data_IF_796959829867
#
_entry.id   IF_796959829867
#
_cell.length_a   1.000
_cell.length_b   1.000
_cell.length_c   1.000
_cell.angle_alpha   90.00
_cell.angle_beta   90.00
_cell.angle_gamma   90.00
#
_symmetry.space_group_name_H-M   'P 1'
#
loop_
_entity.id
_entity.type
_entity.pdbx_description
1 polymer ?
#
# COMPACT_ATOMS: atom_id res chain seq x y z
N UNK A 1 -17.60 -8.60 -18.35
CA UNK A 1 -18.21 -8.87 -17.09
C UNK A 1 -19.24 -7.94 -16.81
N UNK A 2 -20.40 -8.75 -17.03
CA UNK A 2 -21.42 -7.89 -16.08
C UNK A 2 -22.07 -8.62 -15.44
N UNK A 3 -21.64 -9.76 -14.79
CA UNK A 3 -23.07 -10.57 -13.86
C UNK A 3 -22.35 -10.54 -12.62
N UNK A 4 -20.95 -10.45 -11.90
CA UNK A 4 -20.89 -10.75 -10.82
C UNK A 4 -21.28 -9.54 -9.86
N UNK A 5 -22.69 -9.50 -9.61
CA UNK A 5 -22.92 -8.33 -8.88
C UNK A 5 -22.49 -8.34 -6.76
N UNK A 6 -23.02 -9.45 -6.65
CA UNK A 6 -22.45 -9.82 -5.24
C UNK A 6 -21.18 -9.41 -5.01
N UNK A 7 -19.83 -10.47 -6.24
CA UNK A 7 -18.73 -9.89 -6.36
C UNK A 7 -18.29 -8.67 -5.85
N UNK A 8 -18.67 -7.53 -6.74
CA UNK A 8 -18.62 -6.30 -6.89
C UNK A 8 -18.93 -5.42 -6.11
N UNK A 9 -20.43 -5.94 -4.62
CA UNK A 9 -20.80 -5.59 -3.64
C UNK A 9 -19.94 -5.74 -2.69
N UNK A 10 -19.39 -7.11 -2.47
CA UNK A 10 -18.73 -7.49 -1.69
C UNK A 10 -17.20 -6.65 -1.05
N UNK A 11 -16.55 -6.57 -2.93
CA UNK A 11 -15.08 -6.05 -3.02
C UNK A 11 -15.50 -4.54 -2.48
N UNK A 12 -16.97 -3.87 -2.42
CA UNK A 12 -16.83 -2.63 -2.06
C UNK A 12 -17.01 -1.99 -0.40
N UNK A 13 -16.96 -3.57 0.24
CA UNK A 13 -16.69 -3.52 1.81
C UNK A 13 -15.45 -3.57 1.76
N UNK A 14 -15.19 -5.13 1.29
CA UNK A 14 -13.87 -5.43 1.96
C UNK A 14 -12.83 -4.44 1.50
N UNK A 15 -12.26 -3.99 0.37
CA UNK A 15 -11.33 -2.98 0.02
C UNK A 15 -10.88 -2.18 0.87
N UNK A 16 -11.64 -1.06 1.31
CA UNK A 16 -11.73 -0.45 2.32
C UNK A 16 -10.89 -0.82 3.78
N UNK A 17 -11.59 -2.35 4.50
CA UNK A 17 -11.18 -2.99 5.46
C UNK A 17 -10.00 -2.96 5.29
N UNK A 18 -9.22 -3.60 4.00
CA UNK A 18 -8.00 -4.26 3.94
C UNK A 18 -7.22 -3.15 4.06
N UNK A 19 -7.81 -1.76 3.38
CA UNK A 19 -6.74 -0.79 3.23
C UNK A 19 -6.75 -0.20 4.45
N UNK A 20 -7.71 -0.33 5.33
CA UNK A 20 -7.35 -0.11 6.88
C UNK A 20 -6.69 -0.23 7.49
N UNK A 21 -6.52 -2.35 7.47
CA UNK A 21 -6.04 -2.98 8.14
C UNK A 21 -4.07 -2.92 7.77
N UNK A 22 -4.21 -2.66 6.59
CA UNK A 22 -2.76 -2.33 6.47
C UNK A 22 -2.29 -1.41 6.74
N UNK A 23 -2.91 0.46 7.16
CA UNK A 23 -2.67 1.16 7.78
C UNK A 23 -2.48 0.66 9.06
N UNK A 24 -3.11 -0.32 9.94
CA UNK A 24 -3.08 -0.55 11.38
C UNK A 24 -1.86 -0.87 11.17
N UNK A 25 -1.85 -2.31 10.26
CA UNK A 25 -0.21 -3.04 10.47
C UNK A 25 1.39 -2.34 10.21
N UNK A 26 1.15 -0.96 9.54
CA UNK A 26 1.99 0.09 9.62
C UNK A 26 2.41 0.70 10.70
N UNK A 27 1.36 0.75 11.14
CA UNK A 27 1.33 1.86 12.68
C UNK A 27 1.66 1.46 14.05
N UNK A 28 1.17 -0.34 13.90
CA UNK A 28 1.47 -1.11 14.92
C UNK A 28 2.21 -1.47 14.75
N UNK A 29 3.68 -1.79 13.61
CA UNK A 29 4.25 -2.70 13.85
C UNK A 29 5.63 -3.02 14.55
N UNK A 30 5.70 -1.55 15.77
CA UNK A 30 6.58 -1.55 16.66
C UNK A 30 5.79 -2.45 17.85
N UNK A 31 4.58 -2.16 18.72
CA UNK A 31 4.29 -2.89 19.13
C UNK A 31 3.48 -4.17 18.84
N UNK A 32 3.51 -4.72 18.00
CA UNK A 32 2.92 -6.03 17.75
C UNK A 32 3.49 -6.97 16.17
N UNK A 33 3.38 -7.81 16.47
CA UNK A 33 4.00 -8.58 14.55
C UNK A 33 3.66 -7.43 13.49
N UNK A 34 3.77 -7.40 12.52
CA UNK A 34 3.73 -5.87 11.85
C UNK A 34 5.20 -5.30 10.96
N UNK A 35 4.77 -4.42 10.41
CA UNK A 35 6.05 -3.44 9.98
C UNK A 35 5.36 -3.19 8.79
N UNK A 36 6.09 -2.04 8.10
CA UNK A 36 6.20 -1.62 6.50
C UNK A 36 6.26 -2.32 5.40
N UNK A 37 7.18 -3.98 5.65
CA UNK A 37 7.04 -4.83 4.56
C UNK A 37 5.80 -5.73 4.61
N UNK A 38 5.14 -5.97 5.76
CA UNK A 38 3.79 -6.47 5.47
C UNK A 38 2.51 -5.61 5.70
N UNK A 39 2.94 -4.12 5.61
CA UNK A 39 1.79 -3.50 5.24
C UNK A 39 1.98 -3.03 3.53
N UNK A 40 2.93 -2.56 2.80
CA UNK A 40 2.91 -2.91 1.64
C UNK A 40 2.16 -4.05 0.84
N UNK A 41 2.47 -5.37 1.28
CA UNK A 41 1.63 -6.24 0.87
C UNK A 41 0.11 -6.46 0.82
N UNK A 42 -0.45 -5.84 1.80
CA UNK A 42 -1.67 -6.24 1.94
C UNK A 42 -1.76 -5.20 1.51
N UNK A 43 -1.77 -3.85 1.19
CA UNK A 43 -1.85 -2.62 0.42
C UNK A 43 -1.97 -2.57 -1.31
N UNK A 44 -0.91 -3.71 -1.26
CA UNK A 44 -0.65 -4.16 -2.56
C UNK A 44 -1.79 -4.92 -3.31
N UNK A 45 -2.22 -6.24 -2.28
CA UNK A 45 -3.40 -7.34 -2.14
C UNK A 45 -4.70 -6.76 -2.45
N UNK A 46 -4.63 -5.53 -2.08
CA UNK A 46 -6.38 -5.14 -1.95
C UNK A 46 -6.92 -4.48 -3.29
N UNK A 47 -5.23 -3.95 -3.91
CA UNK A 47 -5.18 -2.91 -5.18
C UNK A 47 -5.53 -4.54 -6.62
N UNK A 48 -4.70 -5.62 -6.37
CA UNK A 48 -4.66 -6.45 -6.79
C UNK A 48 -5.98 -6.96 -7.24
N UNK A 49 -6.46 -7.27 -5.53
CA UNK A 49 -8.24 -8.00 -5.44
C UNK A 49 -9.06 -7.25 -6.36
N UNK A 50 -9.04 -5.35 -5.69
CA UNK A 50 -9.57 -4.25 -6.97
C UNK A 50 -9.26 -4.59 -8.72
N UNK A 51 -8.38 -5.16 -8.94
CA UNK A 51 -8.15 -4.96 -9.90
C UNK A 51 -9.04 -6.53 -10.79
N UNK A 52 -8.80 -7.54 -10.20
CA UNK A 52 -9.45 -8.61 -10.55
C UNK A 52 -11.00 -8.77 -10.68
N UNK A 53 -11.97 -7.56 -10.04
CA UNK A 53 -12.70 -7.51 -9.89
C UNK A 53 -13.47 -6.26 -10.89
N UNK A 54 -13.02 -5.27 -10.79
CA UNK A 54 -13.48 -3.84 -11.90
C UNK A 54 -12.55 -3.91 -12.67
N UNK A 55 -11.05 -4.63 -12.83
CA UNK A 55 -10.61 -4.44 -14.24
C UNK A 55 -9.23 -3.72 -14.20
N UNK A 56 -8.58 -4.23 -14.79
CA UNK A 56 -7.00 -2.96 -14.91
C UNK A 56 -7.31 -1.85 -15.22
N UNK A 57 -7.69 -1.87 -15.73
CA UNK A 57 -7.96 -0.31 -16.56
C UNK A 57 -9.18 0.20 -15.70
N UNK A 58 -9.76 0.76 -14.91
CA UNK A 58 -10.61 0.96 -14.08
C UNK A 58 -9.06 1.18 -12.41
N UNK A 59 -8.51 -0.05 -12.38
CA UNK A 59 -7.66 0.34 -11.20
C UNK A 59 -6.58 1.23 -11.56
N UNK A 60 -5.95 1.15 -12.71
CA UNK A 60 -4.76 2.01 -12.94
C UNK A 60 -5.36 3.94 -13.35
N UNK A 61 -6.72 3.85 -13.08
CA UNK A 61 -7.11 4.68 -12.77
C UNK A 61 -7.25 5.32 -11.47
N UNK A 62 -7.30 4.71 -10.83
CA UNK A 62 -6.89 4.91 -9.22
C UNK A 62 -5.93 4.79 -8.30
N UNK A 63 -4.77 4.15 -9.25
CA UNK A 63 -3.58 4.40 -8.92
C UNK A 63 -2.87 3.60 -10.58
N UNK A 64 -2.27 5.40 -11.42
CA UNK A 64 -1.72 5.11 -12.00
C UNK A 64 0.11 4.81 -12.08
N UNK A 65 0.01 4.29 -13.08
CA UNK A 65 2.09 3.21 -12.86
C UNK A 65 2.93 4.53 -12.66
N UNK A 66 2.54 6.06 -12.94
CA UNK A 66 3.75 6.64 -12.34
C UNK A 66 3.60 7.33 -11.19
N UNK A 67 2.07 7.14 -9.95
CA UNK A 67 2.25 6.82 -8.98
C UNK A 67 2.79 5.70 -8.36
N UNK A 68 2.76 4.79 -8.69
CA UNK A 68 3.81 3.91 -8.26
C UNK A 68 5.23 4.33 -8.54
N UNK A 69 5.68 4.34 -9.65
CA UNK A 69 7.18 4.98 -9.96
C UNK A 69 7.44 5.57 -8.75
N UNK A 70 6.76 6.96 -8.93
CA UNK A 70 7.09 7.67 -8.16
C UNK A 70 6.80 7.55 -6.42
N UNK A 71 6.40 6.66 -5.96
CA UNK A 71 6.27 6.19 -4.91
C UNK A 71 7.52 5.17 -4.37
N UNK A 72 7.68 4.16 -5.45
CA UNK A 72 9.35 3.84 -5.24
C UNK A 72 10.23 4.38 -5.25
N UNK A 73 10.46 5.69 -5.77
CA UNK A 73 11.48 6.23 -5.76
C UNK A 73 11.30 7.02 -4.25
N UNK A 74 10.00 7.96 -3.94
CA UNK A 74 9.65 8.50 -3.07
C UNK A 74 10.30 7.65 -1.78
N UNK A 75 9.44 6.58 -1.74
CA UNK A 75 9.94 5.56 -0.24
C UNK A 75 11.44 5.14 -0.10
N UNK A 76 12.68 5.02 -1.10
CA UNK A 76 13.82 4.95 -1.17
C UNK A 76 14.63 6.57 -0.69
N UNK A 77 14.05 7.42 -1.31
CA UNK A 77 14.77 8.28 -0.65
C UNK A 77 13.98 8.60 1.03
N UNK A 78 12.79 8.78 1.22
CA UNK A 78 12.78 8.89 2.57
C UNK A 78 13.20 7.69 3.55
N UNK A 79 13.84 6.32 3.23
CA UNK A 79 14.60 5.43 3.63
C UNK A 79 16.28 6.44 3.76
N UNK A 80 16.36 6.49 3.01
CA UNK A 80 18.03 7.07 3.00
C UNK A 80 17.85 8.11 3.59
N UNK A 81 17.11 9.62 3.05
CA UNK A 81 17.24 10.65 3.93
C UNK A 81 16.79 10.68 5.61
N UNK A 82 16.58 9.83 6.10
CA UNK A 82 16.11 9.21 7.56
C UNK A 82 17.94 8.96 7.92
N UNK A 83 18.04 8.05 7.12
CA UNK A 83 20.07 7.65 7.71
C UNK A 83 20.90 9.38 7.05
N UNK A 84 20.83 9.67 6.38
CA UNK A 84 21.33 10.56 6.43
C UNK A 84 21.67 12.00 7.21
N UNK A 85 19.85 12.44 7.67
CA UNK A 85 19.88 13.37 8.82
C UNK A 85 20.14 12.53 10.35
N UNK A 86 20.43 11.38 10.64
CA UNK A 86 21.24 10.69 11.75
C UNK A 86 22.49 10.84 11.52
N UNK A 87 23.08 10.99 10.25
CA UNK A 87 24.81 10.91 10.51
C UNK A 87 24.87 12.60 10.64
N UNK A 88 24.47 13.37 9.79
CA UNK A 88 24.44 14.93 10.53
C UNK A 88 24.06 14.95 11.97
N UNK A 89 23.15 14.37 12.76
CA UNK A 89 23.00 14.53 14.15
C UNK A 89 23.89 13.85 15.03
N UNK A 90 25.21 13.19 14.29
CA UNK A 90 25.97 12.78 15.13
C UNK A 90 25.45 11.39 15.13
N UNK A 91 24.83 10.62 14.70
CA UNK A 91 24.22 9.13 14.72
C UNK A 91 25.42 8.49 14.06
N UNK A 92 24.78 6.96 13.60
CA UNK A 92 25.73 5.98 12.56
C UNK A 92 24.17 5.79 11.61
N UNK A 93 24.75 5.56 10.80
CA UNK A 93 23.91 4.85 9.04
C UNK A 93 24.35 3.18 8.60
#
# INVERSE_FOLDING_TARGET
MRNYLVLRVAAKIVVPFMLLFALYVQFHGDFGPGGGFQAGVILAAAFIFFALIFGLPTTRRLVPDRLVETGIAAGVLVYAGVGFIGLLLGGNY
#
